data_IF_480644919028
#
_entry.id   IF_480644919028
#
_cell.length_a   1.000
_cell.length_b   1.000
_cell.length_c   1.000
_cell.angle_alpha   90.00
_cell.angle_beta   90.00
_cell.angle_gamma   90.00
#
_symmetry.space_group_name_H-M   'P 1'
#
loop_
_entity.id
_entity.type
_entity.pdbx_description
1 polymer ?
#
# COMPACT_ATOMS: atom_id res chain seq x y z
N UNK A 1 29.55 4.06 7.33
CA UNK A 1 30.82 4.43 7.13
C UNK A 1 30.62 4.74 5.45
N UNK A 2 30.58 5.70 5.09
CA UNK A 2 30.66 5.97 3.61
C UNK A 2 32.31 6.32 3.13
N UNK A 3 32.62 5.42 2.27
CA UNK A 3 34.19 5.97 1.93
C UNK A 3 33.83 6.83 0.95
N UNK A 4 34.80 7.87 1.21
CA UNK A 4 35.06 9.08 -0.33
C UNK A 4 36.56 8.51 -0.83
N UNK A 5 36.43 8.80 -1.68
CA UNK A 5 37.99 8.11 -2.14
C UNK A 5 37.92 9.49 -2.74
N UNK A 6 39.23 10.43 -2.05
CA UNK A 6 39.90 11.24 -2.63
C UNK A 6 40.87 10.96 -3.25
N UNK A 7 41.43 11.69 -4.34
CA UNK A 7 42.72 11.96 -5.36
C UNK A 7 42.71 13.72 -5.53
N UNK A 8 44.32 14.18 -5.61
CA UNK A 8 44.50 15.45 -5.58
C UNK A 8 45.11 15.80 -7.07
N UNK A 9 44.45 16.35 -7.70
CA UNK A 9 45.16 17.19 -8.94
C UNK A 9 44.98 18.30 -8.83
N UNK A 10 46.15 19.14 -8.50
CA UNK A 10 46.40 20.33 -7.98
C UNK A 10 46.23 21.32 -6.81
N UNK A 11 45.23 22.83 -7.01
CA UNK A 11 44.98 23.54 -5.48
C UNK A 11 43.36 23.33 -5.80
N UNK A 12 43.31 22.06 -5.76
CA UNK A 12 41.25 22.07 -5.87
C UNK A 12 40.67 20.50 -5.46
N UNK A 13 40.26 20.15 -5.05
CA UNK A 13 39.18 18.69 -4.68
C UNK A 13 38.09 18.58 -5.73
N UNK A 14 38.21 17.65 -6.52
CA UNK A 14 37.29 17.57 -7.44
C UNK A 14 36.52 15.72 -7.06
N UNK A 15 35.33 16.42 -6.50
CA UNK A 15 34.28 15.09 -6.42
C UNK A 15 33.63 14.58 -7.74
N UNK A 16 34.17 13.36 -7.50
CA UNK A 16 33.59 12.63 -8.75
C UNK A 16 32.37 12.23 -8.71
N UNK A 17 30.93 12.33 -8.81
CA UNK A 17 29.43 11.69 -8.71
C UNK A 17 29.90 10.12 -9.37
N UNK A 18 29.77 9.03 -9.00
CA UNK A 18 30.42 7.52 -9.12
C UNK A 18 28.65 7.74 -9.86
N UNK A 19 28.66 6.89 -11.26
CA UNK A 19 27.05 6.98 -11.86
C UNK A 19 26.69 5.35 -10.84
N UNK A 20 25.36 5.87 -10.85
CA UNK A 20 24.20 4.32 -10.31
C UNK A 20 24.57 3.18 -10.63
N UNK A 21 25.81 2.55 -11.78
CA UNK A 21 26.19 1.58 -11.68
C UNK A 21 27.36 0.96 -10.60
N UNK A 22 27.26 1.49 -9.58
CA UNK A 22 28.79 0.94 -8.82
C UNK A 22 27.39 0.98 -7.45
N UNK A 23 26.55 -0.15 -7.24
CA UNK A 23 26.00 -0.66 -5.98
C UNK A 23 27.19 -2.00 -5.88
N UNK A 24 27.04 -2.45 -4.83
CA UNK A 24 28.22 -3.76 -4.62
C UNK A 24 27.24 -4.37 -5.02
N UNK A 25 27.66 -5.99 -5.52
CA UNK A 25 27.33 -7.15 -5.92
C UNK A 25 26.70 -8.01 -4.53
N UNK A 26 26.61 -7.60 -3.37
CA UNK A 26 25.93 -8.26 -2.55
C UNK A 26 24.83 -7.18 -2.14
N UNK A 27 24.88 -5.90 -2.92
CA UNK A 27 22.97 -5.03 -2.91
C UNK A 27 22.17 -5.85 -4.03
N UNK A 28 23.12 -6.19 -4.79
CA UNK A 28 22.02 -6.60 -5.91
C UNK A 28 21.55 -7.83 -5.90
N UNK A 29 21.82 -8.58 -4.68
CA UNK A 29 21.16 -9.82 -4.08
C UNK A 29 20.23 -9.96 -3.15
N UNK A 30 20.16 -8.52 -2.89
CA UNK A 30 19.13 -8.80 -1.61
C UNK A 30 17.53 -8.38 -2.19
N UNK A 31 16.59 -9.48 -2.14
CA UNK A 31 15.37 -9.67 -3.07
C UNK A 31 14.37 -9.92 -2.05
N UNK A 32 12.89 -9.82 -2.28
CA UNK A 32 12.08 -10.47 -1.53
C UNK A 32 11.73 -11.80 -0.78
N UNK A 33 12.41 -12.80 -2.22
CA UNK A 33 12.38 -14.22 -1.70
C UNK A 33 13.58 -14.61 -1.12
N UNK A 34 14.75 -13.71 -0.36
CA UNK A 34 15.68 -13.75 0.64
C UNK A 34 15.20 -13.79 1.87
N UNK A 35 13.87 -13.02 1.82
CA UNK A 35 13.35 -13.10 3.43
C UNK A 35 13.13 -14.65 4.28
N UNK A 36 14.17 -14.75 5.38
CA UNK A 36 13.71 -15.68 6.51
C UNK A 36 12.21 -15.63 6.54
N UNK A 37 11.12 -16.70 6.57
CA UNK A 37 9.96 -16.74 6.20
C UNK A 37 9.69 -15.50 5.27
N UNK A 38 9.42 -16.00 4.26
CA UNK A 38 8.84 -14.83 2.85
C UNK A 38 7.55 -14.03 3.25
N UNK A 39 7.33 -13.05 3.17
CA UNK A 39 6.23 -12.34 3.30
C UNK A 39 5.19 -12.72 2.35
N UNK A 40 5.61 -13.11 1.09
CA UNK A 40 4.69 -14.14 0.41
C UNK A 40 5.41 -15.11 -0.15
N UNK A 41 5.30 -16.32 -0.39
CA UNK A 41 5.82 -17.58 -1.32
C UNK A 41 5.97 -17.44 -2.81
N UNK A 42 5.11 -16.68 -3.35
CA UNK A 42 5.02 -16.55 -4.56
C UNK A 42 5.74 -15.63 -5.17
N UNK A 43 6.33 -14.93 -6.76
CA UNK A 43 7.07 -13.97 -7.57
C UNK A 43 5.28 -13.06 -7.57
N UNK A 44 6.02 -11.30 -7.56
CA UNK A 44 4.99 -10.94 -7.68
C UNK A 44 4.99 -10.86 -9.85
N UNK A 45 3.46 -10.97 -10.01
CA UNK A 45 3.05 -10.85 -11.49
C UNK A 45 3.05 -9.58 -11.92
N UNK A 46 3.96 -9.32 -12.92
CA UNK A 46 3.87 -7.56 -13.37
C UNK A 46 2.34 -7.80 -14.85
N UNK A 47 1.23 -6.91 -14.44
CA UNK A 47 -0.23 -7.13 -15.35
C UNK A 47 -0.08 -6.13 -16.12
N UNK A 48 0.32 -5.62 -17.53
CA UNK A 48 0.90 -4.62 -17.96
C UNK A 48 0.00 -4.90 -19.74
N UNK A 49 -1.19 -6.11 -20.04
CA UNK A 49 -1.69 -6.41 -20.73
C UNK A 49 -3.12 -6.90 -20.96
N UNK A 50 -3.79 -6.57 -21.23
CA UNK A 50 -5.43 -7.01 -21.29
C UNK A 50 -5.42 -8.41 -20.87
N UNK A 51 -5.00 -9.41 -21.69
CA UNK A 51 -5.01 -10.86 -21.45
C UNK A 51 -4.84 -10.97 -19.98
N UNK A 52 -3.93 -10.59 -19.25
CA UNK A 52 -3.09 -10.74 -18.26
C UNK A 52 -4.00 -10.28 -17.25
N UNK A 53 -4.67 -9.66 -17.34
CA UNK A 53 -5.50 -8.41 -16.38
C UNK A 53 -6.82 -9.43 -16.37
N UNK A 54 -7.55 -9.99 -17.15
CA UNK A 54 -8.82 -10.83 -17.60
C UNK A 54 -8.14 -11.93 -16.77
N UNK A 55 -7.21 -12.44 -16.91
CA UNK A 55 -6.60 -13.84 -16.01
C UNK A 55 -6.55 -13.48 -14.36
N UNK A 56 -6.12 -11.83 -14.25
CA UNK A 56 -5.89 -11.47 -12.72
C UNK A 56 -8.18 -11.59 -12.08
N UNK A 57 -8.45 -11.01 -13.15
CA UNK A 57 -10.10 -10.79 -12.67
C UNK A 57 -10.24 -12.12 -12.89
N UNK A 58 -10.41 -13.01 -12.97
CA UNK A 58 -10.76 -14.75 -13.25
C UNK A 58 -10.66 -15.33 -11.66
N UNK A 59 -9.42 -15.16 -11.07
CA UNK A 59 -9.11 -15.17 -9.88
C UNK A 59 -9.65 -14.64 -8.78
N UNK A 60 -10.15 -13.26 -9.33
CA UNK A 60 -10.85 -12.63 -8.08
C UNK A 60 -12.00 -12.87 -8.42
N UNK A 61 -12.41 -13.75 -9.08
CA UNK A 61 -14.09 -13.67 -9.18
C UNK A 61 -14.44 -15.13 -8.56
N UNK A 62 -13.72 -16.02 -8.02
CA UNK A 62 -13.43 -17.58 -7.43
C UNK A 62 -14.13 -17.19 -6.65
N UNK A 63 -13.41 -16.24 -5.18
CA UNK A 63 -14.08 -16.11 -3.72
C UNK A 63 -13.56 -14.87 -3.23
N UNK A 64 -13.76 -14.08 -2.30
CA UNK A 64 -13.08 -13.31 -1.76
C UNK A 64 -13.67 -12.96 -0.43
N UNK A 65 -13.33 -13.75 0.42
CA UNK A 65 -13.30 -13.81 1.75
C UNK A 65 -12.94 -12.65 2.81
N UNK A 66 -13.97 -12.34 3.61
CA UNK A 66 -13.99 -10.84 4.37
C UNK A 66 -13.03 -10.76 5.70
N UNK A 67 -12.84 -12.25 6.23
CA UNK A 67 -12.28 -12.15 7.47
C UNK A 67 -11.17 -13.56 7.51
N UNK A 68 -10.13 -13.22 7.09
CA UNK A 68 -9.52 -11.69 7.30
C UNK A 68 -9.94 -11.09 5.48
N UNK A 69 -9.54 -9.67 5.44
CA UNK A 69 -9.70 -9.54 3.85
C UNK A 69 -8.96 -9.90 2.69
N UNK A 70 -9.48 -9.95 1.48
CA UNK A 70 -8.60 -11.06 0.89
C UNK A 70 -7.62 -10.20 -0.13
N UNK A 71 -8.07 -8.98 -0.08
CA UNK A 71 -6.91 -7.73 -1.05
C UNK A 71 -6.43 -7.05 0.13
N UNK A 72 -5.28 -6.59 0.00
CA UNK A 72 -4.06 -5.79 0.44
C UNK A 72 -4.08 -5.09 -1.11
N UNK A 73 -4.20 -3.54 -0.94
CA UNK A 73 -3.91 -3.16 -1.89
C UNK A 73 -2.89 -1.59 -1.47
N UNK A 74 -1.93 -1.49 -2.16
CA UNK A 74 -1.30 -0.18 -2.32
C UNK A 74 -1.20 0.46 -3.79
N UNK A 75 -1.11 2.58 -3.84
CA UNK A 75 -0.72 2.57 -5.03
C UNK A 75 0.43 3.03 -4.71
N UNK A 76 0.88 3.16 -6.40
CA UNK A 76 2.63 4.54 -6.40
C UNK A 76 2.70 4.71 -7.66
N UNK A 77 3.19 6.06 -7.72
CA UNK A 77 2.67 6.65 -8.80
C UNK A 77 3.80 7.95 -9.09
N UNK A 78 3.30 9.23 -9.81
CA UNK A 78 4.30 10.45 -9.75
C UNK A 78 3.19 11.20 -9.01
N UNK A 79 3.77 11.71 -7.56
CA UNK A 79 3.23 12.64 -6.64
C UNK A 79 1.73 12.16 -6.61
N UNK A 80 1.33 10.55 -6.22
CA UNK A 80 0.17 10.37 -5.91
C UNK A 80 -0.41 11.26 -5.20
N UNK A 81 -1.59 11.40 -5.98
CA UNK A 81 -3.22 12.64 -5.48
C UNK A 81 -3.84 12.94 -6.96
N UNK A 82 -4.68 13.44 -6.29
CA UNK A 82 -5.52 14.28 -7.71
C UNK A 82 -4.81 15.07 -8.64
N UNK A 83 -3.69 15.30 -8.35
CA UNK A 83 -2.78 16.09 -9.19
C UNK A 83 -1.73 15.91 -10.05
N UNK A 84 -1.55 14.16 -9.57
CA UNK A 84 -0.31 13.59 -9.82
C UNK A 84 -0.85 12.42 -11.10
N UNK A 85 -0.26 11.34 -10.80
CA UNK A 85 -0.75 9.93 -11.66
C UNK A 85 -0.77 8.88 -10.83
N UNK A 86 -1.51 8.06 -10.63
CA UNK A 86 -0.99 6.16 -10.40
C UNK A 86 -0.20 5.40 -11.75
N UNK A 87 0.90 4.98 -11.63
CA UNK A 87 1.77 4.13 -11.88
C UNK A 87 1.59 2.88 -11.86
N UNK A 88 0.97 2.50 -10.95
CA UNK A 88 1.09 0.97 -10.63
C UNK A 88 0.09 0.76 -9.17
N UNK A 89 -0.39 -0.42 -9.24
CA UNK A 89 -1.24 -0.77 -8.45
C UNK A 89 -1.09 -1.98 -7.80
N UNK A 90 -0.53 -1.93 -6.46
CA UNK A 90 -0.12 -3.30 -5.82
C UNK A 90 -1.47 -4.17 -5.49
N UNK A 91 -1.71 -5.22 -5.41
CA UNK A 91 -2.69 -6.25 -5.33
C UNK A 91 -2.04 -7.49 -4.30
N UNK A 92 -2.01 -7.83 -2.91
CA UNK A 92 -1.75 -9.26 -2.94
C UNK A 92 -3.02 -9.72 -2.21
N UNK A 93 -3.42 -10.96 -3.06
CA UNK A 93 -4.62 -11.81 -2.61
C UNK A 93 -4.11 -13.11 -2.41
N UNK A 94 -4.48 -12.70 -0.78
CA UNK A 94 -4.38 -13.83 0.27
C UNK A 94 -4.64 -14.71 -0.36
N UNK A 95 -5.68 -15.63 -0.26
CA UNK A 95 -5.92 -16.58 -0.78
C UNK A 95 -5.22 -17.77 -1.67
N UNK A 96 -4.47 -16.58 -2.54
CA UNK A 96 -3.38 -17.50 -3.68
C UNK A 96 -2.47 -17.44 -3.50
N UNK A 97 -1.99 -16.22 -2.28
CA UNK A 97 -0.65 -15.75 -1.34
C UNK A 97 0.40 -15.66 -3.16
N UNK A 98 -0.53 -14.60 -3.27
CA UNK A 98 -0.06 -14.34 -4.83
C UNK A 98 0.28 -12.39 -4.88
N UNK A 99 0.75 -11.83 -5.34
CA UNK A 99 1.06 -10.40 -5.41
C UNK A 99 1.11 -9.93 -7.11
N UNK A 100 0.14 -8.89 -7.49
CA UNK A 100 -0.12 -8.65 -8.50
C UNK A 100 0.43 -7.20 -8.59
N UNK A 101 0.80 -6.74 -9.87
CA UNK A 101 1.35 -5.56 -9.89
C UNK A 101 1.05 -4.68 -10.90
N UNK A 102 -0.23 -4.43 -11.02
CA UNK A 102 -1.58 -4.07 -12.12
C UNK A 102 -0.59 -2.55 -12.38
N UNK A 103 -0.05 -2.17 -14.22
CA UNK A 103 0.75 -1.09 -14.35
C UNK A 103 -0.32 -0.46 -15.38
N UNK A 104 -0.78 0.32 -14.24
CA UNK A 104 -1.63 1.63 -14.51
C UNK A 104 -1.28 2.28 -15.35
N UNK A 105 -0.14 2.33 -15.35
CA UNK A 105 0.20 3.65 -16.51
C UNK A 105 0.49 3.26 -17.95
N UNK A 106 0.79 1.94 -18.07
CA UNK A 106 0.27 1.15 -19.81
C UNK A 106 -1.10 0.87 -19.85
N UNK A 107 -1.70 0.55 -18.79
CA UNK A 107 -3.23 0.05 -18.96
C UNK A 107 -4.05 1.44 -19.49
N UNK A 108 -3.85 2.05 -18.48
CA UNK A 108 -4.99 3.44 -18.01
C UNK A 108 -6.05 3.28 -17.86
N UNK A 109 -7.30 3.82 -18.42
CA UNK A 109 -8.25 3.53 -17.45
C UNK A 109 -8.89 2.41 -18.20
N UNK A 110 -8.36 1.72 -18.37
CA UNK A 110 -8.87 -0.03 -19.00
C UNK A 110 -8.13 -1.03 -17.77
N UNK A 111 -7.21 -0.58 -17.00
CA UNK A 111 -6.82 -1.28 -15.93
C UNK A 111 -8.33 -1.29 -15.01
N UNK A 112 -9.00 -0.88 -14.95
CA UNK A 112 -10.10 -0.71 -13.84
C UNK A 112 -11.33 -0.96 -14.28
N UNK A 113 -11.34 -0.47 -15.80
CA UNK A 113 -12.82 -0.48 -16.93
C UNK A 113 -13.10 -1.70 -17.84
N UNK A 114 -11.67 -2.64 -17.46
CA UNK A 114 -12.08 -4.03 -18.51
C UNK A 114 -12.86 -4.71 -17.61
N UNK A 115 -14.01 -5.52 -18.65
CA UNK A 115 -14.49 -6.72 -17.93
C UNK A 115 -13.20 -7.97 -17.77
N UNK A 116 -14.04 -8.65 -16.80
CA UNK A 116 -13.70 -10.37 -16.73
C UNK A 116 -13.99 -10.86 -17.50
N UNK A 117 -13.71 -11.88 -18.46
CA UNK A 117 -14.33 -12.58 -19.18
C UNK A 117 -15.52 -13.27 -18.69
N UNK A 118 -17.04 -12.76 -19.47
CA UNK A 118 -18.46 -13.53 -18.67
C UNK A 118 -18.08 -14.92 -19.13
N UNK A 119 -18.31 -15.68 -17.73
CA UNK A 119 -18.59 -16.87 -17.72
C UNK A 119 -19.87 -16.98 -18.77
N UNK A 120 -19.96 -17.64 -20.01
CA UNK A 120 -20.99 -17.76 -20.96
C UNK A 120 -21.84 -19.28 -19.86
N UNK A 121 -22.49 -19.09 -18.98
CA UNK A 121 -23.00 -19.91 -19.19
C UNK A 121 -24.23 -20.10 -20.18
N UNK A 122 -23.58 -21.04 -21.43
CA UNK A 122 -24.15 -21.08 -22.92
C UNK A 122 -25.82 -21.82 -22.89
N UNK A 123 -26.66 -20.97 -21.84
CA UNK A 123 -28.06 -21.86 -21.36
C UNK A 123 -27.98 -21.41 -20.93
N UNK A 124 -29.53 -19.66 -21.01
CA UNK A 124 -30.46 -19.05 -20.80
C UNK A 124 -30.25 -17.64 -21.03
N UNK A 125 -30.43 -17.33 -22.15
CA UNK A 125 -30.70 -15.97 -22.02
C UNK A 125 -32.01 -15.37 -21.42
N UNK A 126 -32.03 -15.07 -19.94
CA UNK A 126 -33.26 -14.52 -19.22
C UNK A 126 -33.23 -13.11 -19.67
N UNK A 127 -33.95 -12.23 -20.06
CA UNK A 127 -34.29 -10.85 -20.20
C UNK A 127 -34.45 -10.30 -18.70
N UNK A 128 -33.01 -10.27 -18.23
CA UNK A 128 -33.37 -9.52 -16.98
C UNK A 128 -32.16 -8.33 -16.80
N UNK A 129 -31.97 -7.66 -15.82
CA UNK A 129 -31.08 -6.94 -15.35
C UNK A 129 -29.16 -7.35 -15.89
N UNK A 130 -28.29 -7.02 -17.00
CA UNK A 130 -27.30 -7.20 -17.26
C UNK A 130 -26.97 -7.78 -16.15
N UNK A 131 -25.75 -9.20 -15.65
CA UNK A 131 -25.04 -9.40 -15.13
C UNK A 131 -24.01 -8.11 -14.88
N UNK A 132 -23.91 -7.59 -14.14
CA UNK A 132 -22.47 -7.03 -13.76
C UNK A 132 -21.34 -7.81 -13.62
N UNK A 133 -20.79 -6.93 -15.01
CA UNK A 133 -19.33 -7.57 -15.38
C UNK A 133 -18.30 -7.26 -14.03
N UNK A 134 -17.47 -8.01 -13.30
CA UNK A 134 -16.41 -8.49 -12.68
C UNK A 134 -15.54 -7.04 -12.72
N UNK A 135 -14.86 -6.43 -12.66
CA UNK A 135 -13.82 -5.21 -12.97
C UNK A 135 -13.22 -4.80 -12.35
N UNK A 136 -11.67 -4.18 -12.02
CA UNK A 136 -11.87 -3.93 -10.97
C UNK A 136 -12.22 -2.55 -10.27
N UNK A 137 -12.48 -1.68 -11.09
CA UNK A 137 -13.25 -0.71 -10.48
C UNK A 137 -14.28 -1.21 -9.91
N UNK A 138 -15.62 -2.23 -10.15
CA UNK A 138 -16.54 -3.10 -9.68
C UNK A 138 -16.32 -3.41 -7.91
N UNK A 139 -14.87 -3.85 -7.84
CA UNK A 139 -14.23 -4.35 -6.56
C UNK A 139 -13.54 -3.61 -5.92
N UNK A 140 -13.51 -2.29 -6.12
CA UNK A 140 -12.35 -1.34 -5.69
C UNK A 140 -14.40 -0.52 -5.09
N UNK A 141 -15.02 -0.49 -5.63
CA UNK A 141 -16.03 0.30 -5.07
C UNK A 141 -17.47 -0.53 -4.70
N UNK A 142 -16.52 -1.39 -4.47
CA UNK A 142 -18.18 -2.96 -3.66
C UNK A 142 -18.02 -2.48 -2.09
N UNK A 143 -18.67 -2.45 -1.49
CA UNK A 143 -18.82 -2.25 -0.09
C UNK A 143 -18.98 -3.77 0.89
N UNK A 144 -19.36 -4.74 -0.26
CA UNK A 144 -19.49 -6.60 0.09
C UNK A 144 -17.75 -7.04 0.38
N UNK A 145 -16.86 -6.15 -0.71
CA UNK A 145 -15.96 -6.69 -0.76
C UNK A 145 -15.03 -6.60 0.12
N UNK A 146 -14.49 -6.77 0.99
CA UNK A 146 -13.41 -6.33 2.18
C UNK A 146 -11.72 -5.80 1.50
N UNK A 147 -11.55 -4.48 1.82
CA UNK A 147 -9.92 -4.46 1.37
C UNK A 147 -9.18 -3.76 2.10
N UNK A 148 -7.99 -4.00 2.27
CA UNK A 148 -7.49 -3.23 3.39
C UNK A 148 -6.05 -2.62 2.55
N UNK A 149 -6.07 -1.26 3.01
CA UNK A 149 -5.09 0.04 2.80
C UNK A 149 -4.21 -0.32 4.11
N UNK A 150 -3.22 0.33 4.01
CA UNK A 150 -2.51 1.26 5.06
C UNK A 150 -2.02 2.34 4.58
N UNK A 151 -2.96 3.46 5.16
CA UNK A 151 -3.60 4.92 5.26
C UNK A 151 -3.93 5.36 3.78
N UNK A 152 -5.49 5.43 3.12
CA UNK A 152 -6.04 5.34 2.22
C UNK A 152 -5.92 6.39 1.67
N UNK A 153 -5.72 7.55 2.06
CA UNK A 153 -6.10 9.58 1.97
C UNK A 153 -5.47 9.39 0.53
N UNK A 154 -4.28 9.15 -0.38
CA UNK A 154 -3.64 9.49 -1.14
C UNK A 154 -3.87 8.62 -2.60
N UNK A 155 -4.28 7.08 -1.98
CA UNK A 155 -5.07 6.40 -2.84
C UNK A 155 -6.93 6.65 -2.88
N UNK A 156 -7.18 6.85 -2.37
CA UNK A 156 -8.66 7.33 -2.63
C UNK A 156 -8.77 8.81 -3.90
N UNK A 157 -7.69 9.70 -2.93
CA UNK A 157 -7.93 11.25 -3.69
C UNK A 157 -7.35 10.42 -5.30
N UNK A 158 -6.45 9.53 -5.45
CA UNK A 158 -5.71 9.00 -6.88
C UNK A 158 -6.70 8.85 -7.66
N UNK A 159 -7.32 7.80 -7.05
CA UNK A 159 -8.56 6.70 -7.92
C UNK A 159 -9.58 7.97 -7.97
N UNK A 160 -10.05 8.70 -6.98
CA UNK A 160 -11.43 9.28 -7.87
C UNK A 160 -11.57 10.66 -8.69
N UNK A 161 -10.00 10.95 -8.22
CA UNK A 161 -9.76 12.13 -9.25
C UNK A 161 -9.49 11.93 -10.62
N UNK A 162 -8.60 10.98 -10.72
CA UNK A 162 -7.92 10.30 -11.97
C UNK A 162 -9.08 9.44 -13.05
N UNK A 163 -9.77 8.62 -11.81
CA UNK A 163 -10.68 7.44 -12.93
C UNK A 163 -12.46 7.40 -12.45
N UNK A 164 -12.21 8.39 -11.42
CA UNK A 164 -13.64 8.45 -10.64
C UNK A 164 -14.13 7.36 -9.93
N UNK A 165 -13.22 6.44 -9.40
CA UNK A 165 -13.17 5.50 -8.54
C UNK A 165 -13.90 5.63 -7.02
N UNK A 166 -14.76 5.50 -6.10
CA UNK A 166 -14.83 5.89 -5.36
C UNK A 166 -14.54 4.68 -4.29
N UNK A 167 -13.92 4.44 -3.31
CA UNK A 167 -13.28 3.39 -2.68
C UNK A 167 -14.77 3.09 -1.87
N UNK A 168 -14.95 1.91 -1.77
CA UNK A 168 -15.94 1.18 -0.19
C UNK A 168 -15.30 0.00 0.06
N UNK A 169 -16.02 -0.51 1.38
CA UNK A 169 -15.41 -1.81 1.90
C UNK A 169 -13.76 -1.91 2.72
N UNK A 170 -13.43 -0.29 2.86
CA UNK A 170 -12.02 -0.22 3.13
C UNK A 170 -11.67 -0.53 4.38
N UNK A 171 -10.39 -1.25 4.91
CA UNK A 171 -9.56 -1.44 6.51
C UNK A 171 -8.51 -0.61 6.15
N UNK A 172 -8.47 0.57 7.06
CA UNK A 172 -7.16 1.18 7.47
C UNK A 172 -6.20 0.48 8.06
N UNK A 173 -5.11 -0.06 8.04
CA UNK A 173 -4.32 -0.97 8.85
C UNK A 173 -4.05 0.45 9.49
N UNK A 174 -3.07 1.76 9.17
CA UNK A 174 -2.84 2.38 9.79
C UNK A 174 -3.48 2.82 10.90
N UNK A 175 -4.88 3.11 10.99
CA UNK A 175 -6.11 3.40 11.93
C UNK A 175 -5.95 2.20 13.03
N UNK A 176 -5.93 0.94 12.60
CA UNK A 176 -6.19 -0.09 13.18
C UNK A 176 -5.11 0.15 14.24
N UNK A 177 -4.08 0.15 13.51
CA UNK A 177 -2.32 0.38 14.45
C UNK A 177 -2.67 1.36 15.48
N UNK A 178 -2.96 2.81 15.41
CA UNK A 178 -3.28 3.34 16.40
C UNK A 178 -4.51 3.48 17.11
N UNK A 179 -5.28 2.29 17.01
CA UNK A 179 -6.41 1.94 17.71
C UNK A 179 -5.79 1.35 19.06
N UNK A 180 -5.20 -0.11 18.31
CA UNK A 180 -4.42 -1.22 18.90
C UNK A 180 -3.30 -0.72 19.65
N UNK A 181 -2.60 0.78 20.08
CA UNK A 181 -1.92 0.55 21.03
C UNK A 181 -2.53 0.70 22.68
N UNK A 182 -1.53 1.27 23.14
CA UNK A 182 -2.18 1.25 24.67
C UNK A 182 -1.39 2.29 25.47
N UNK A 183 -0.36 2.63 24.19
CA UNK A 183 0.61 3.94 24.79
C UNK A 183 -0.27 5.50 23.91
N UNK A 184 0.65 6.07 23.81
CA UNK A 184 0.47 7.50 22.71
C UNK A 184 0.18 7.37 21.77
N UNK A 185 -0.80 7.80 21.19
CA UNK A 185 -1.79 8.10 19.97
C UNK A 185 -1.67 9.48 19.91
N UNK A 186 -0.97 10.03 19.50
CA UNK A 186 -0.88 11.82 19.07
C UNK A 186 -0.38 11.37 18.13
N UNK A 187 0.45 10.71 17.25
CA UNK A 187 0.88 10.78 16.23
C UNK A 187 0.66 9.47 15.62
N UNK A 188 0.41 9.53 13.88
CA UNK A 188 0.72 8.18 13.41
C UNK A 188 2.26 7.80 12.88
N UNK A 189 2.39 6.33 13.14
CA UNK A 189 3.26 5.53 12.04
C UNK A 189 3.08 5.18 10.64
N UNK A 190 4.01 5.59 10.09
CA UNK A 190 4.50 5.15 8.92
C UNK A 190 4.56 3.17 8.71
N UNK A 191 4.19 2.82 7.70
CA UNK A 191 4.53 1.59 7.45
C UNK A 191 5.50 0.89 7.83
N UNK A 192 6.89 1.49 7.62
CA UNK A 192 8.12 1.26 8.06
C UNK A 192 8.35 0.58 9.38
N UNK A 193 7.90 2.12 10.38
CA UNK A 193 7.71 1.72 12.05
C UNK A 193 7.07 0.39 11.78
N UNK A 194 5.76 0.44 11.79
CA UNK A 194 4.56 -0.62 12.41
C UNK A 194 5.25 -1.80 11.74
N UNK A 195 6.38 -2.27 10.61
CA UNK A 195 6.76 -3.58 10.46
C UNK A 195 7.59 -3.64 11.10
N UNK A 196 8.34 -2.70 11.63
CA UNK A 196 9.55 -3.14 12.47
C UNK A 196 9.23 -3.51 13.78
N UNK A 197 8.39 -2.79 14.55
CA UNK A 197 7.74 -3.07 15.51
C UNK A 197 6.58 -4.18 15.72
N UNK A 198 5.60 -4.33 14.93
CA UNK A 198 4.57 -5.54 15.51
C UNK A 198 4.90 -6.62 13.93
N UNK A 199 5.54 -7.12 12.39
CA UNK A 199 5.49 -7.67 12.16
C UNK A 199 6.42 -9.16 12.10
N UNK A 200 6.77 -9.19 13.78
CA UNK A 200 7.36 -10.65 14.05
C UNK A 200 8.49 -10.70 13.46
N UNK A 201 9.43 -9.52 12.67
CA UNK A 201 10.59 -9.97 12.40
C UNK A 201 11.96 -10.56 12.79
N UNK A 202 12.74 -11.21 12.29
CA UNK A 202 13.96 -11.80 12.78
C UNK A 202 14.91 -10.66 12.43
N UNK A 203 16.17 -10.61 13.31
CA UNK A 203 16.86 -9.33 12.67
C UNK A 203 17.20 -9.23 11.91
N UNK A 204 17.50 -10.23 10.84
CA UNK A 204 18.00 -10.36 9.02
C UNK A 204 17.07 -10.13 8.97
N UNK A 205 15.55 -11.07 8.65
CA UNK A 205 14.24 -10.53 7.80
C UNK A 205 14.26 -8.61 8.13
N UNK A 206 13.91 -8.27 9.46
CA UNK A 206 14.45 -6.90 9.53
C UNK A 206 15.65 -5.52 8.93
N UNK A 207 16.53 -6.32 8.95
CA UNK A 207 17.74 -6.29 7.90
C UNK A 207 17.71 -5.91 6.60
N UNK A 208 16.88 -7.26 6.08
CA UNK A 208 16.39 -6.81 4.47
C UNK A 208 15.71 -6.03 4.00
N UNK A 209 14.30 -6.02 5.27
CA UNK A 209 13.10 -4.90 4.82
C UNK A 209 13.37 -4.02 4.70
N UNK A 210 14.41 -3.19 5.77
CA UNK A 210 15.28 -1.93 5.74
C UNK A 210 16.09 -1.81 4.67
N UNK A 211 16.89 -2.64 3.83
CA UNK A 211 17.20 -2.32 2.59
C UNK A 211 16.54 -2.47 1.40
N UNK A 212 15.54 -3.16 1.33
CA UNK A 212 14.18 -3.13 0.25
C UNK A 212 13.80 -1.37 0.13
N UNK A 213 13.36 -1.33 1.61
CA UNK A 213 12.88 0.38 1.49
C UNK A 213 13.46 1.19 1.22
N UNK A 214 14.61 0.99 1.49
CA UNK A 214 15.63 2.24 1.32
C UNK A 214 15.93 2.43 -0.02
N UNK A 215 16.68 1.23 -0.56
CA UNK A 215 16.82 1.58 -2.22
C UNK A 215 15.47 1.90 -3.17
N UNK A 216 14.16 1.94 -2.98
CA UNK A 216 13.18 1.98 -3.42
C UNK A 216 12.72 3.58 -3.19
N UNK A 217 12.93 3.65 -2.05
CA UNK A 217 13.23 5.71 -1.66
C UNK A 217 14.20 6.31 -2.12
N UNK A 218 15.22 5.51 -2.24
CA UNK A 218 16.14 6.22 -2.59
C UNK A 218 15.91 6.92 -4.51
N UNK A 219 14.91 5.84 -4.97
CA UNK A 219 14.83 5.69 -5.93
C UNK A 219 14.19 6.58 -6.41
N UNK A 220 13.13 6.82 -5.68
CA UNK A 220 11.59 7.68 -6.01
C UNK A 220 11.25 8.59 -5.27
N UNK A 221 12.50 8.94 -4.32
CA UNK A 221 12.14 10.31 -3.69
C UNK A 221 13.02 11.57 -3.88
N UNK A 222 12.98 12.72 -4.38
CA UNK A 222 13.40 13.68 -4.94
C UNK A 222 14.71 14.27 -4.04
N UNK A 223 14.14 14.38 -2.80
CA UNK A 223 14.89 14.86 -1.39
C UNK A 223 16.27 14.11 -1.22
N UNK A 224 16.01 12.64 -1.60
CA UNK A 224 17.04 11.52 -1.81
C UNK A 224 17.47 11.44 -3.09
N UNK A 225 17.76 12.28 -3.93
CA UNK A 225 18.21 12.40 -5.04
C UNK A 225 17.50 11.32 -6.55
N UNK A 226 15.90 10.78 -5.73
CA UNK A 226 15.33 9.77 -6.84
C UNK A 226 15.00 10.71 -7.84
N UNK A 227 13.83 10.37 -8.42
CA UNK A 227 12.57 11.01 -9.37
C UNK A 227 10.89 10.22 -8.98
N UNK A 228 9.76 10.28 -8.85
CA UNK A 228 9.26 10.02 -9.02
C UNK A 228 8.59 9.31 -10.21
N UNK A 229 9.64 9.55 -11.15
CA UNK A 229 9.22 9.43 -12.88
C UNK A 229 9.67 7.78 -12.66
N UNK A 230 10.38 7.03 -11.58
CA UNK A 230 10.96 6.09 -11.39
C UNK A 230 9.63 4.64 -11.55
N UNK A 231 8.58 5.34 -10.89
CA UNK A 231 7.23 4.06 -11.02
C UNK A 231 6.94 4.25 -12.51
N UNK A 232 7.14 5.16 -13.49
CA UNK A 232 6.77 4.99 -14.65
C UNK A 232 7.94 4.87 -15.67
N UNK A 233 8.90 4.07 -15.55
CA UNK A 233 10.07 3.45 -16.17
C UNK A 233 9.63 2.08 -16.85
N UNK A 234 9.84 1.56 -17.57
CA UNK A 234 9.78 0.20 -18.28
C UNK A 234 10.87 -0.30 -19.35
N UNK A 235 10.97 -1.61 -19.42
CA UNK A 235 10.62 -2.12 -18.32
C UNK A 235 10.85 -1.80 -16.46
N UNK A 236 10.06 -1.97 -15.62
CA UNK A 236 9.85 -1.61 -14.42
C UNK A 236 11.57 -2.58 -13.75
N UNK A 237 12.09 -1.74 -12.89
CA UNK A 237 13.37 -2.47 -12.29
C UNK A 237 13.27 -3.43 -10.99
N UNK A 238 13.89 -4.79 -11.19
CA UNK A 238 13.40 -5.59 -10.00
C UNK A 238 13.59 -4.74 -8.94
N UNK A 239 14.64 -3.70 -8.31
CA UNK A 239 14.70 -2.79 -7.24
C UNK A 239 13.28 -2.43 -6.97
N UNK A 240 12.32 -1.87 -8.01
CA UNK A 240 11.34 -1.05 -7.42
C UNK A 240 10.08 -2.30 -7.49
N UNK A 241 9.98 -3.57 -8.37
CA UNK A 241 9.11 -4.33 -8.12
C UNK A 241 8.92 -5.30 -6.51
N UNK A 242 10.03 -5.26 -6.39
CA UNK A 242 10.90 -5.63 -4.73
C UNK A 242 10.21 -5.11 -4.21
N UNK A 243 9.61 -3.65 -3.78
CA UNK A 243 9.58 -2.47 -3.18
C UNK A 243 8.07 -2.57 -3.00
N UNK A 244 7.30 -2.56 -4.20
CA UNK A 244 5.83 -2.10 -4.36
C UNK A 244 5.59 -3.98 -4.11
N UNK A 245 6.10 -5.25 -4.05
CA UNK A 245 5.93 -6.41 -3.73
C UNK A 245 5.56 -6.21 -2.04
N UNK A 246 6.89 -5.65 -1.58
CA UNK A 246 6.91 -5.76 0.08
C UNK A 246 5.78 -4.56 0.27
N UNK A 247 5.27 -3.98 -0.02
CA UNK A 247 4.07 -2.59 0.52
C UNK A 247 2.69 -3.33 0.97
N UNK A 248 2.53 -4.13 0.27
CA UNK A 248 1.14 -4.71 0.01
C UNK A 248 1.59 -6.67 0.64
N UNK A 249 2.51 -6.75 0.48
CA UNK A 249 2.86 -8.09 1.31
C UNK A 249 2.87 -7.88 2.90
N UNK A 250 3.24 -7.04 3.20
CA UNK A 250 3.33 -7.40 4.95
C UNK A 250 2.34 -7.36 5.69
N UNK A 251 0.99 -6.12 4.92
CA UNK A 251 -0.15 -6.24 5.26
C UNK A 251 -1.14 -7.16 6.19
N UNK A 252 -0.86 -8.19 5.33
CA UNK A 252 -1.74 -8.91 6.30
C UNK A 252 -1.35 -9.43 7.89
N UNK A 253 0.14 -9.72 7.79
CA UNK A 253 0.53 -9.78 9.19
C UNK A 253 0.06 -8.84 10.22
N UNK A 254 0.39 -7.62 9.38
CA UNK A 254 -0.06 -6.22 10.73
C UNK A 254 -1.29 -6.33 10.80
N UNK A 255 -2.33 -6.50 10.13
CA UNK A 255 -3.43 -6.76 9.95
C UNK A 255 -4.23 -7.72 11.18
N UNK A 256 -3.35 -8.74 10.93
CA UNK A 256 -3.80 -9.92 11.37
C UNK A 256 -2.83 -9.77 13.24
N UNK A 257 -2.27 -9.19 13.47
CA UNK A 257 -1.59 -8.38 14.67
C UNK A 257 -2.27 -7.64 15.26
N UNK A 258 -2.96 -6.53 14.58
CA UNK A 258 -3.84 -5.44 14.99
C UNK A 258 -5.24 -5.83 15.03
N UNK A 259 -6.01 -6.69 14.69
CA UNK A 259 -7.61 -7.65 14.63
C UNK A 259 -7.26 -8.08 15.86
N UNK A 260 -5.70 -9.07 16.48
CA UNK A 260 -6.25 -9.44 17.33
C UNK A 260 -6.49 -8.57 18.67
N UNK A 261 -5.18 -7.71 18.71
CA UNK A 261 -4.99 -6.64 20.19
C UNK A 261 -6.52 -5.54 19.67
N UNK A 262 -7.57 -5.69 18.75
CA UNK A 262 -8.69 -4.98 19.13
C UNK A 262 -10.16 -6.16 19.19
N UNK A 263 -9.44 -7.14 19.80
CA UNK A 263 -10.63 -8.03 19.71
C UNK A 263 -11.64 -7.70 21.53
N UNK A 264 -12.58 -8.37 21.63
CA UNK A 264 -13.42 -7.87 23.19
C UNK A 264 -14.09 -6.34 22.83
N UNK A 265 -14.77 -6.44 23.79
CA UNK A 265 -15.74 -5.32 24.25
C UNK A 265 -15.32 -3.97 23.84
N UNK A 266 -13.38 -3.47 24.57
CA UNK A 266 -13.20 -2.48 24.17
C UNK A 266 -12.96 -2.44 23.00
N UNK A 267 -11.77 -2.91 22.42
CA UNK A 267 -12.09 -2.89 21.06
C UNK A 267 -13.00 -3.03 19.94
N UNK A 268 -14.52 -2.95 20.28
CA UNK A 268 -15.62 -3.20 19.82
C UNK A 268 -15.80 -1.31 19.29
N UNK A 269 -15.69 -0.86 20.06
CA UNK A 269 -15.38 0.72 20.38
C UNK A 269 -14.28 1.68 19.49
N UNK A 270 -13.21 0.86 19.00
CA UNK A 270 -12.16 1.26 18.41
C UNK A 270 -12.83 0.74 17.13
N UNK A 271 -13.09 -0.65 17.04
CA UNK A 271 -13.41 -1.13 15.19
C UNK A 271 -14.60 0.22 14.60
N UNK A 272 -15.17 0.70 15.75
CA UNK A 272 -16.60 1.92 14.95
C UNK A 272 -15.90 3.18 14.93
N UNK A 273 -14.56 3.26 15.80
CA UNK A 273 -14.35 5.00 15.20
C UNK A 273 -13.18 4.57 14.19
N UNK A 274 -12.40 3.46 14.29
CA UNK A 274 -11.71 3.31 12.75
C UNK A 274 -12.78 3.08 11.60
N UNK A 275 -13.91 3.23 11.56
CA UNK A 275 -15.19 2.62 10.58
C UNK A 275 -15.19 4.22 10.17
N UNK A 276 -16.14 5.20 10.94
CA UNK A 276 -16.51 6.25 10.78
C UNK A 276 -14.89 7.16 10.07
N UNK A 277 -13.82 6.99 11.35
CA UNK A 277 -12.41 7.49 10.44
C UNK A 277 -12.13 7.59 9.26
N UNK A 278 -12.12 6.04 9.18
CA UNK A 278 -11.69 5.87 7.30
C UNK A 278 -12.51 6.10 6.58
N UNK A 279 -14.19 6.12 6.80
CA UNK A 279 -15.03 7.22 5.66
C UNK A 279 -14.37 8.51 5.67
N UNK A 280 -14.26 9.43 6.43
CA UNK A 280 -13.70 10.32 6.46
C UNK A 280 -11.96 10.62 5.56
N UNK A 281 -11.32 9.31 5.80
CA UNK A 281 -10.26 9.71 4.90
C UNK A 281 -10.44 9.10 3.64
N UNK A 282 -11.46 8.41 3.39
CA UNK A 282 -11.78 8.03 1.81
C UNK A 282 -12.50 9.28 1.42
N UNK A 283 -13.53 9.90 1.91
CA UNK A 283 -13.93 11.71 1.93
C UNK A 283 -13.16 12.56 1.48
N UNK A 284 -11.80 12.12 1.90
CA UNK A 284 -10.92 13.29 1.08
C UNK A 284 -10.49 13.49 -0.31
N UNK A 285 -11.28 12.86 -1.09
CA UNK A 285 -11.26 12.71 -2.59
C UNK A 285 -12.37 13.78 -2.89
N UNK A 286 -13.32 14.15 -1.82
CA UNK A 286 -14.68 15.29 -2.22
C UNK A 286 -13.95 16.86 -1.83
N UNK A 287 -12.43 17.08 -0.56
CA UNK A 287 -12.38 17.95 -0.31
C UNK A 287 -11.94 18.91 -1.57
N UNK A 288 -11.66 20.05 -2.06
CA UNK A 288 -11.78 20.85 -2.98
C UNK A 288 -10.25 21.36 -2.71
N UNK A 289 -10.21 21.94 -1.06
CA UNK A 289 -8.84 22.57 -0.67
C UNK A 289 -7.93 22.01 0.17
N UNK A 290 -7.75 20.36 0.09
CA UNK A 290 -7.52 19.43 0.68
C UNK A 290 -6.47 18.48 -0.34
N UNK A 291 -5.48 18.00 -0.53
CA UNK A 291 -4.60 17.63 -1.56
C UNK A 291 -4.58 16.10 -0.43
N UNK A 292 -5.35 14.72 -1.24
CA UNK A 292 -4.46 13.57 0.07
C UNK A 292 -3.32 13.36 -0.31
N UNK A 293 -2.12 14.27 -0.62
CA UNK A 293 -0.97 14.17 -1.29
C UNK A 293 -0.21 14.11 0.49
N UNK A 294 0.96 13.96 0.51
CA UNK A 294 2.07 13.95 1.68
C UNK A 294 2.69 15.31 2.27
N UNK A 295 1.92 16.06 1.79
CA UNK A 295 1.87 17.70 2.30
C UNK A 295 1.73 17.98 3.86
N UNK A 296 0.90 16.90 4.21
CA UNK A 296 0.83 16.54 5.77
C UNK A 296 1.47 15.84 6.50
N UNK A 297 3.03 15.20 6.00
CA UNK A 297 3.76 13.91 6.66
C UNK A 297 5.22 15.26 6.85
N UNK A 298 5.29 16.71 6.69
CA UNK A 298 6.83 17.31 6.79
C UNK A 298 7.41 17.23 8.35
N UNK A 299 8.15 16.25 8.74
CA UNK A 299 8.85 16.96 9.72
C UNK A 299 8.56 17.18 11.75
N UNK A 300 6.98 16.71 11.56
CA UNK A 300 6.72 16.65 13.16
C UNK A 300 6.10 15.56 13.54
N UNK A 301 5.53 14.50 12.80
CA UNK A 301 4.91 13.43 12.43
C UNK A 301 3.50 13.70 11.99
N UNK A 302 2.81 12.61 11.29
CA UNK A 302 1.66 13.12 11.39
C UNK A 302 0.39 13.27 12.04
N UNK A 303 -0.03 13.89 12.55
CA UNK A 303 -1.20 14.34 13.68
C UNK A 303 -2.02 13.38 13.83
N UNK A 304 -2.03 12.40 14.29
CA UNK A 304 -3.47 11.20 14.51
C UNK A 304 -5.25 12.40 14.51
N UNK A 305 -5.86 11.44 13.94
CA UNK A 305 -7.46 12.07 13.78
C UNK A 305 -7.78 12.50 15.76
N UNK A 306 -8.23 13.76 15.90
CA UNK A 306 -8.54 14.22 17.08
C UNK A 306 -9.84 13.03 17.47
N UNK A 307 -10.48 12.48 17.00
CA UNK A 307 -11.27 11.18 17.47
C UNK A 307 -10.60 9.54 18.29
N UNK A 308 -9.31 9.98 17.97
CA UNK A 308 -8.16 9.09 18.65
C UNK A 308 -7.09 9.95 19.92
N UNK A 309 -7.88 11.00 20.07
CA UNK A 309 -6.67 11.79 20.97
C UNK A 309 -7.78 11.84 22.21
N UNK A 310 -8.77 11.94 22.29
CA UNK A 310 -9.63 12.69 23.28
C UNK A 310 -10.50 11.49 24.20
N UNK A 311 -10.00 10.23 24.71
CA UNK A 311 -10.28 9.10 25.06
C UNK A 311 -9.51 8.37 25.93
N UNK A 312 -8.77 8.94 26.40
CA UNK A 312 -7.45 9.12 27.04
C UNK A 312 -7.66 9.19 29.04
N UNK A 313 -9.11 9.08 29.44
CA UNK A 313 -9.62 9.76 30.39
C UNK A 313 -10.63 8.78 30.93
N UNK A 314 -10.25 7.97 31.93
CA UNK A 314 -11.73 7.12 31.98
C UNK A 314 -11.68 6.04 32.83
N UNK A 315 -9.94 6.11 33.53
CA UNK A 315 -9.80 5.01 34.38
C UNK A 315 -9.82 5.53 35.96
N UNK A 316 -10.78 4.86 36.87
CA UNK A 316 -11.20 5.60 38.20
C UNK A 316 -10.17 5.81 38.85
N UNK A 317 -10.19 6.89 39.74
CA UNK A 317 -10.09 7.21 41.17
C UNK A 317 -11.00 7.04 41.81
N UNK A 318 -11.17 5.63 41.95
CA UNK A 318 -11.93 5.42 43.45
C UNK A 318 -11.59 5.95 44.56
N UNK A 319 -11.58 6.86 45.13
CA UNK A 319 -11.39 7.09 46.30
C UNK A 319 -13.08 7.64 47.35
N UNK A 320 -13.35 6.27 47.74
CA UNK A 320 -14.14 6.57 48.83
C UNK A 320 -14.74 5.57 49.73
#
# INVERSE_FOLDING_TARGET
MVFFSMSRKGNGYIFHSRSASCLSPWIQKTRLSTLPNPISTTQPKLIDTMPKLKDLLSHLNESLPNNPPSLYIDLEGRALSRHGSISIMQIFHLPLDQIYLVDVHTLGAAAFTTPADSKTDTNQAQPGPQPCTLSLKSILESPSVEKAFFDVRADSDALYAQYGIYLAGIQDIQLMELAARTHDRTLLWGLGKCILRDAGLSTSGAGILRRIKRRGLRLSTPERGGSYDVFNERPMSQGMIDYCALDVGVLPRLWGVYSRRLRGKRGAVWRERIREETRRRVDVCFDVGRDGGARDQRAGGVFAPASFREGGEGAGTDGG
#
